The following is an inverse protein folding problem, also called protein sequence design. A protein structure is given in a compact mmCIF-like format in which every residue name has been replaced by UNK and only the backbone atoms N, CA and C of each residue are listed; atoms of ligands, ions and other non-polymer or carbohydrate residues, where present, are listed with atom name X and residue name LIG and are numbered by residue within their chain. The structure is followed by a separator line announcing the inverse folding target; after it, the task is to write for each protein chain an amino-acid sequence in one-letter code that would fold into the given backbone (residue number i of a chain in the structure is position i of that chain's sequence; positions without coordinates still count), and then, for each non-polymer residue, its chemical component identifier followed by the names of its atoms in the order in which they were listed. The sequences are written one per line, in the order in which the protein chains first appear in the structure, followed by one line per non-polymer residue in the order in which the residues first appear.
data_IF_824834402595
#
_entry.id   IF_824834402595
#
_cell.length_a   1.000
_cell.length_b   1.000
_cell.length_c   1.000
_cell.angle_alpha   90.00
_cell.angle_beta   90.00
_cell.angle_gamma   90.00
#
_symmetry.space_group_name_H-M   'P 1'
#
loop_
_entity.id
_entity.type
_entity.pdbx_description
1 polymer ?
#
# COMPACT_ATOMS: atom_id res chain seq x y z
N UNK A 1 -13.02 38.39 -81.17
CA UNK A 1 -11.80 37.13 -81.65
C UNK A 1 -11.51 36.68 -80.54
N UNK A 2 -11.56 35.00 -80.29
CA UNK A 2 -11.22 34.34 -79.54
C UNK A 2 -11.11 34.62 -78.21
N UNK A 3 -11.89 33.61 -77.19
CA UNK A 3 -11.19 32.19 -76.65
C UNK A 3 -10.03 32.37 -75.76
N UNK A 4 -10.27 31.92 -74.49
CA UNK A 4 -10.84 31.21 -73.79
C UNK A 4 -10.80 30.91 -72.53
N UNK A 5 -11.20 29.89 -71.35
CA UNK A 5 -10.86 28.96 -70.33
C UNK A 5 -9.96 29.13 -69.06
N UNK A 6 -9.96 29.07 -68.51
CA UNK A 6 -9.95 28.01 -67.52
C UNK A 6 -10.44 28.07 -66.24
N UNK A 7 -10.56 26.85 -65.41
CA UNK A 7 -10.49 26.49 -64.18
C UNK A 7 -10.65 26.56 -62.77
N UNK A 8 -11.91 26.80 -62.20
CA UNK A 8 -11.80 26.52 -60.66
C UNK A 8 -11.21 25.17 -60.16
N UNK A 9 -10.39 25.44 -59.05
CA UNK A 9 -10.13 24.39 -58.37
C UNK A 9 -9.75 24.98 -56.56
N UNK A 10 -11.04 24.46 -56.34
CA UNK A 10 -11.96 24.91 -54.78
C UNK A 10 -11.41 23.90 -54.07
N UNK A 11 -10.09 23.52 -53.45
CA UNK A 11 -9.65 22.72 -52.26
C UNK A 11 -10.36 22.87 -51.46
N UNK A 12 -11.36 22.06 -50.80
CA UNK A 12 -11.72 22.17 -49.20
C UNK A 12 -11.16 21.49 -48.54
N UNK A 13 -9.99 21.84 -47.88
CA UNK A 13 -9.17 21.44 -47.05
C UNK A 13 -9.97 20.96 -45.67
N UNK A 14 -10.31 19.61 -45.53
CA UNK A 14 -11.07 19.05 -44.61
C UNK A 14 -9.87 18.82 -43.64
N UNK A 15 -9.32 19.82 -43.06
CA UNK A 15 -8.25 19.00 -41.67
C UNK A 15 -9.35 18.19 -40.78
N UNK A 16 -9.53 17.05 -40.91
CA UNK A 16 -10.05 16.37 -39.47
C UNK A 16 -8.93 16.60 -38.28
N UNK A 17 -9.67 17.27 -37.54
CA UNK A 17 -8.99 17.30 -36.38
C UNK A 17 -9.60 15.30 -35.60
N UNK A 18 -8.42 15.21 -35.63
CA UNK A 18 -8.39 13.47 -34.78
C UNK A 18 -8.52 13.99 -33.89
N UNK A 19 -9.49 14.14 -32.67
CA UNK A 19 -9.79 13.81 -31.68
C UNK A 19 -9.35 13.04 -31.21
N UNK A 20 -8.36 12.42 -30.01
CA UNK A 20 -7.62 11.93 -29.25
C UNK A 20 -9.36 11.35 -28.57
N UNK A 21 -10.15 10.37 -29.26
CA UNK A 21 -11.16 9.88 -28.25
C UNK A 21 -10.85 8.71 -27.80
N UNK A 22 -9.87 8.16 -26.96
CA UNK A 22 -9.51 6.48 -26.74
C UNK A 22 -9.63 6.74 -25.01
N UNK A 23 -9.57 7.79 -24.53
CA UNK A 23 -9.23 7.65 -22.83
C UNK A 23 -10.52 7.84 -21.71
N UNK A 24 -11.41 8.10 -22.29
CA UNK A 24 -12.48 8.73 -21.78
C UNK A 24 -13.92 7.59 -21.19
N UNK A 25 -13.24 6.06 -22.15
CA UNK A 25 -13.67 4.92 -21.69
C UNK A 25 -13.38 4.04 -20.75
N UNK A 26 -12.06 4.21 -20.27
CA UNK A 26 -11.75 3.86 -19.17
C UNK A 26 -12.36 4.20 -17.57
N UNK A 27 -12.47 5.45 -17.27
CA UNK A 27 -12.91 6.49 -16.33
C UNK A 27 -14.12 6.32 -15.83
N UNK A 28 -15.24 6.31 -16.79
CA UNK A 28 -16.46 6.67 -16.42
C UNK A 28 -16.95 4.55 -16.06
N UNK A 29 -15.85 3.70 -16.04
CA UNK A 29 -16.05 2.10 -15.65
C UNK A 29 -15.85 2.44 -14.13
N UNK A 30 -14.64 2.70 -14.23
CA UNK A 30 -13.71 2.87 -12.74
C UNK A 30 -14.86 3.37 -11.60
N UNK A 31 -15.20 4.37 -11.94
CA UNK A 31 -16.22 5.30 -10.92
C UNK A 31 -17.57 4.52 -10.62
N UNK A 32 -18.24 3.50 -11.78
CA UNK A 32 -19.29 2.56 -11.40
C UNK A 32 -18.72 1.63 -10.59
N UNK A 33 -17.42 0.79 -10.94
CA UNK A 33 -16.93 -0.13 -10.04
C UNK A 33 -16.77 0.75 -8.34
N UNK A 34 -16.22 1.51 -8.25
CA UNK A 34 -16.23 2.46 -7.16
C UNK A 34 -17.65 2.60 -6.16
N UNK A 35 -18.60 2.77 -6.91
CA UNK A 35 -20.07 3.05 -6.57
C UNK A 35 -20.49 1.56 -6.00
N UNK A 36 -20.14 0.63 -6.77
CA UNK A 36 -20.71 -0.81 -7.04
C UNK A 36 -19.72 -1.74 -5.40
N UNK A 37 -18.48 -1.23 -4.95
CA UNK A 37 -17.64 -1.69 -3.97
C UNK A 37 -18.95 -0.84 -2.91
N UNK A 38 -18.92 0.30 -3.02
CA UNK A 38 -19.52 1.68 -2.40
C UNK A 38 -21.01 0.41 -1.73
N UNK A 39 -21.74 0.20 -2.46
CA UNK A 39 -23.07 -0.82 -2.34
C UNK A 39 -22.58 -1.87 -1.52
N UNK A 40 -21.68 -2.96 -2.06
CA UNK A 40 -21.29 -4.45 -1.23
C UNK A 40 -20.88 -3.94 -0.06
N UNK A 41 -20.53 -2.87 0.53
CA UNK A 41 -20.16 -2.25 1.34
C UNK A 41 -20.64 -1.90 2.43
N UNK A 42 -22.04 -1.26 2.00
CA UNK A 42 -23.04 -0.61 2.81
C UNK A 42 -23.77 -1.91 3.15
N UNK A 43 -24.00 -2.86 2.32
CA UNK A 43 -25.31 -4.17 2.49
C UNK A 43 -24.36 -4.58 3.25
N UNK A 44 -22.62 -4.94 3.43
CA UNK A 44 -22.10 -5.67 4.48
C UNK A 44 -22.15 -5.72 5.85
N UNK A 45 -22.27 -4.58 5.99
CA UNK A 45 -22.48 -3.53 7.16
C UNK A 45 -23.60 -3.57 7.97
N UNK A 46 -25.13 -3.39 7.34
CA UNK A 46 -26.03 -3.66 7.54
C UNK A 46 -26.78 -5.20 7.67
N UNK A 47 -26.28 -5.94 6.91
CA UNK A 47 -26.12 -7.53 6.79
C UNK A 47 -26.56 -8.24 8.88
N UNK A 48 -27.01 -8.94 8.99
CA UNK A 48 -27.26 -9.23 10.86
C UNK A 48 -26.40 -10.11 11.10
N UNK A 49 -26.09 -10.67 10.14
CA UNK A 49 -24.82 -12.54 10.44
C UNK A 49 -23.53 -12.05 9.94
N UNK A 50 -22.48 -12.94 10.85
CA UNK A 50 -21.49 -12.46 10.36
C UNK A 50 -20.90 -13.54 8.91
N UNK A 51 -20.16 -13.20 8.85
CA UNK A 51 -19.60 -13.53 7.18
C UNK A 51 -18.51 -13.46 6.72
N UNK A 52 -17.74 -13.85 5.86
CA UNK A 52 -16.08 -13.68 5.76
C UNK A 52 -16.11 -12.44 4.78
N UNK A 53 -14.99 -11.43 5.22
CA UNK A 53 -14.59 -10.60 4.85
C UNK A 53 -13.80 -10.24 3.69
N UNK A 54 -13.38 -11.37 2.93
CA UNK A 54 -11.86 -11.91 2.09
C UNK A 54 -12.47 -11.47 0.84
N UNK A 55 -13.80 -11.58 0.53
CA UNK A 55 -14.00 -11.35 -0.88
C UNK A 55 -14.61 -9.73 -1.07
N UNK A 56 -14.98 -9.22 -0.20
CA UNK A 56 -15.32 -7.90 0.13
C UNK A 56 -13.91 -6.71 0.12
N UNK A 57 -13.12 -7.27 1.00
CA UNK A 57 -11.68 -6.86 0.61
C UNK A 57 -10.56 -6.91 -0.47
N UNK A 58 -11.16 -8.30 -0.58
CA UNK A 58 -10.04 -8.08 -2.51
C UNK A 58 -10.77 -7.90 -3.26
N UNK A 59 -12.03 -7.38 -3.54
CA UNK A 59 -12.89 -6.66 -4.43
C UNK A 59 -12.73 -5.17 -4.19
N UNK A 60 -12.01 -4.57 -3.37
CA UNK A 60 -11.68 -3.41 -3.20
C UNK A 60 -10.17 -2.96 -3.08
N UNK A 61 -9.46 -4.18 -2.83
CA UNK A 61 -8.24 -4.18 -2.99
C UNK A 61 -7.64 -4.21 -4.12
N UNK A 62 -7.95 -4.59 -5.03
CA UNK A 62 -7.85 -4.68 -6.79
C UNK A 62 -8.22 -3.65 -7.38
N UNK A 63 -9.87 -3.12 -6.68
CA UNK A 63 -9.99 -1.63 -7.10
C UNK A 63 -9.24 -0.08 -6.66
N UNK A 64 -8.90 -0.82 -5.86
CA UNK A 64 -7.97 0.14 -4.97
C UNK A 64 -6.25 0.39 -6.19
N UNK A 65 -6.13 -0.32 -6.60
CA UNK A 65 -4.95 -0.14 -7.22
C UNK A 65 -5.16 0.00 -8.43
N UNK A 66 -6.62 -0.11 -9.49
CA UNK A 66 -7.00 0.30 -10.71
C UNK A 66 -7.20 1.45 -10.65
N UNK A 67 -8.16 2.11 -9.65
CA UNK A 67 -8.56 3.25 -9.33
C UNK A 67 -7.40 3.88 -8.96
N UNK A 68 -6.06 4.24 -8.71
CA UNK A 68 -4.98 4.39 -8.40
C UNK A 68 -4.16 4.93 -9.29
N UNK A 69 -4.09 4.09 -10.54
CA UNK A 69 -3.66 4.21 -12.35
C UNK A 69 -4.44 5.70 -12.19
N UNK A 70 -5.65 5.93 -12.54
CA UNK A 70 -6.32 6.90 -12.79
C UNK A 70 -7.03 8.21 -12.01
N UNK A 71 -6.33 8.25 -10.85
CA UNK A 71 -6.87 9.73 -9.78
C UNK A 71 -6.30 10.91 -10.23
N UNK A 72 -5.06 10.58 -10.82
CA UNK A 72 -4.91 11.95 -11.34
C UNK A 72 -5.98 12.45 -12.25
N UNK A 73 -6.31 11.79 -13.17
CA UNK A 73 -7.32 12.41 -14.35
C UNK A 73 -8.37 12.70 -14.12
N UNK A 74 -8.80 12.67 -13.15
CA UNK A 74 -10.05 12.11 -12.14
C UNK A 74 -10.53 13.80 -12.10
N UNK A 75 -11.54 14.16 -12.50
CA UNK A 75 -12.10 15.87 -12.17
C UNK A 75 -11.98 15.78 -10.58
N UNK A 76 -12.29 16.98 -9.96
CA UNK A 76 -12.40 17.42 -8.67
C UNK A 76 -13.73 16.49 -8.07
N UNK A 77 -14.55 16.76 -8.74
CA UNK A 77 -15.70 16.16 -7.97
C UNK A 77 -16.10 14.37 -8.22
N UNK A 78 -15.40 13.91 -9.14
CA UNK A 78 -14.95 12.20 -9.43
C UNK A 78 -14.17 11.71 -8.13
N UNK A 79 -13.16 12.66 -8.13
CA UNK A 79 -12.06 12.26 -6.92
C UNK A 79 -12.77 12.26 -5.31
N UNK A 80 -13.50 13.17 -5.16
CA UNK A 80 -14.56 13.85 -3.64
C UNK A 80 -15.56 12.62 -3.61
N UNK A 81 -16.14 12.22 -4.64
CA UNK A 81 -16.91 10.89 -5.23
C UNK A 81 -16.13 9.51 -4.71
N UNK A 82 -14.69 8.88 -5.32
CA UNK A 82 -14.39 8.07 -4.99
C UNK A 82 -13.34 8.06 -3.61
N UNK A 83 -12.90 9.31 -3.24
CA UNK A 83 -12.88 9.26 -1.50
C UNK A 83 -13.82 8.96 -0.30
N UNK A 84 -15.41 9.48 -0.87
CA UNK A 84 -16.45 8.88 -0.12
C UNK A 84 -17.18 7.23 -0.17
N UNK A 85 -17.03 7.07 -1.58
CA UNK A 85 -17.55 5.52 -1.91
C UNK A 85 -16.30 4.34 -1.36
N UNK A 86 -15.21 4.99 -1.58
CA UNK A 86 -13.85 3.60 -1.07
C UNK A 86 -13.78 3.72 0.24
N UNK A 87 -15.07 3.74 0.78
CA UNK A 87 -14.95 3.41 2.54
C UNK A 87 -14.23 2.59 2.84
N UNK A 88 -13.65 2.33 3.91
CA UNK A 88 -12.72 1.62 4.49
C UNK A 88 -11.18 1.67 3.72
N UNK A 89 -11.03 2.54 2.58
CA UNK A 89 -9.89 3.05 2.13
C UNK A 89 -9.00 4.58 2.22
N UNK A 90 -7.76 4.48 2.16
CA UNK A 90 -7.81 6.22 2.38
C UNK A 90 -7.74 6.50 0.78
N UNK A 91 -7.89 7.44 0.00
CA UNK A 91 -7.63 8.02 -1.61
C UNK A 91 -6.85 9.43 -1.33
N UNK A 92 -5.94 9.44 -2.17
CA UNK A 92 -4.99 10.30 -1.86
C UNK A 92 -4.29 10.41 -3.30
N UNK A 93 -4.67 11.91 -3.82
CA UNK A 93 -4.23 12.19 -5.15
C UNK A 93 -2.77 13.57 -4.38
N UNK A 94 -2.05 14.06 -5.36
CA UNK A 94 -0.95 14.87 -4.87
C UNK A 94 0.59 14.48 -4.93
N UNK A 95 0.62 14.20 -3.61
CA UNK A 95 2.36 14.14 -2.73
C UNK A 95 2.87 12.77 -2.99
N UNK A 96 1.87 11.80 -3.00
CA UNK A 96 1.74 10.48 -3.20
C UNK A 96 0.12 10.55 -3.95
N UNK A 97 -0.10 9.55 -4.89
CA UNK A 97 -0.85 8.93 -5.34
C UNK A 97 -1.00 7.60 -5.11
N UNK A 98 -2.27 7.15 -4.39
CA UNK A 98 -2.71 5.68 -4.34
C UNK A 98 -4.02 5.63 -3.60
N UNK A 99 -4.48 4.64 -3.49
CA UNK A 99 -5.32 4.18 -2.59
C UNK A 99 -4.52 3.09 -1.49
N UNK A 100 -5.27 3.17 -0.40
CA UNK A 100 -4.73 1.96 0.48
C UNK A 100 -5.72 1.68 1.68
N UNK A 101 -5.75 0.41 2.43
CA UNK A 101 -6.22 0.01 3.20
C UNK A 101 -6.38 0.85 4.45
N UNK A 102 -7.33 1.29 5.13
CA UNK A 102 -7.80 1.72 6.73
C UNK A 102 -7.54 0.47 7.49
N UNK A 103 -6.38 -0.29 7.82
CA UNK A 103 -6.37 -1.15 8.77
C UNK A 103 -7.21 -1.15 9.63
N UNK A 104 -7.32 -0.36 10.64
CA UNK A 104 -7.97 -0.15 11.81
C UNK A 104 -9.32 -0.09 11.31
N UNK A 105 -10.06 0.59 10.60
CA UNK A 105 -11.64 0.26 9.94
C UNK A 105 -11.68 -1.18 9.69
N UNK A 106 -10.90 -2.09 8.46
CA UNK A 106 -11.62 -3.27 8.78
C UNK A 106 -10.94 -4.34 9.66
N UNK A 107 -10.17 -3.58 10.59
CA UNK A 107 -9.76 -4.63 11.95
C UNK A 107 -11.48 -4.53 12.83
N UNK A 108 -12.04 -3.51 13.07
CA UNK A 108 -13.05 -3.26 13.40
C UNK A 108 -14.54 -3.70 12.73
N UNK A 109 -14.53 -3.63 11.10
CA UNK A 109 -15.42 -4.22 10.78
C UNK A 109 -15.20 -5.79 10.83
N UNK A 110 -14.11 -6.55 11.16
CA UNK A 110 -14.01 -7.98 11.03
C UNK A 110 -13.76 -8.24 12.56
N UNK A 111 -14.11 -7.38 13.38
CA UNK A 111 -14.64 -7.80 14.66
C UNK A 111 -16.05 -7.98 15.02
N UNK A 112 -16.58 -7.11 14.47
CA UNK A 112 -17.96 -6.81 14.37
C UNK A 112 -18.85 -8.28 13.55
N UNK A 113 -18.13 -8.09 12.38
CA UNK A 113 -18.89 -9.22 11.18
C UNK A 113 -18.12 -9.95 10.67
N UNK A 114 -16.72 -10.40 11.07
CA UNK A 114 -15.71 -10.72 9.84
C UNK A 114 -15.66 -12.31 10.82
N UNK A 115 -15.27 -13.25 10.02
CA UNK A 115 -14.65 -14.79 10.51
C UNK A 115 -13.72 -14.60 11.40
N UNK A 116 -13.23 -15.50 11.88
CA UNK A 116 -12.25 -15.72 13.08
C UNK A 116 -10.75 -15.42 11.92
N UNK A 117 -10.21 -15.76 11.09
CA UNK A 117 -9.56 -15.66 9.87
C UNK A 117 -9.04 -13.77 9.55
N UNK A 118 -10.63 -13.51 9.10
CA UNK A 118 -11.05 -12.19 9.10
C UNK A 118 -9.82 -11.12 10.38
N UNK A 119 -10.50 -11.29 11.48
CA UNK A 119 -9.91 -10.64 13.00
C UNK A 119 -8.47 -11.16 13.05
N UNK A 120 -8.06 -12.35 13.03
CA UNK A 120 -6.73 -12.67 13.39
C UNK A 120 -5.59 -11.47 11.71
N UNK A 121 -6.40 -11.58 10.76
CA UNK A 121 -5.46 -10.91 9.75
C UNK A 121 -5.48 -9.19 9.64
N UNK A 122 -6.74 -8.73 10.20
CA UNK A 122 -6.97 -7.54 10.17
C UNK A 122 -6.79 -6.88 11.43
N UNK A 123 -6.50 -7.81 12.31
CA UNK A 123 -5.94 -7.42 13.65
C UNK A 123 -4.07 -7.21 13.50
N UNK A 124 -3.71 -8.05 12.77
CA UNK A 124 -2.33 -7.87 12.15
C UNK A 124 -1.87 -6.60 11.44
N UNK A 125 -2.97 -6.67 10.20
CA UNK A 125 -2.17 -5.34 9.42
C UNK A 125 -2.50 -4.24 10.71
N UNK A 126 -3.19 -4.04 10.93
CA UNK A 126 -4.00 -2.81 12.22
C UNK A 126 -2.26 -2.88 12.92
N UNK A 127 -1.67 -3.84 13.93
CA UNK A 127 -0.48 -4.01 14.27
C UNK A 127 1.08 -3.32 13.63
N UNK A 128 1.21 -3.94 12.09
CA UNK A 128 2.04 -3.14 11.43
C UNK A 128 1.45 -1.89 10.95
N UNK A 129 0.48 -1.25 10.51
CA UNK A 129 0.04 -0.10 10.18
C UNK A 129 0.21 0.92 10.47
N UNK A 130 -1.25 0.81 11.88
CA UNK A 130 -2.29 1.48 12.55
C UNK A 130 -3.15 2.03 11.95
N UNK A 131 -2.71 3.71 12.00
CA UNK A 131 -3.82 4.16 11.89
C UNK A 131 -3.22 5.00 10.61
N UNK A 132 -2.30 4.67 9.82
CA UNK A 132 -1.22 5.46 8.89
C UNK A 132 -1.07 4.17 7.85
N UNK A 133 -0.66 4.90 6.77
CA UNK A 133 -0.19 4.32 5.34
C UNK A 133 1.24 3.30 5.32
N UNK A 134 1.69 4.17 6.70
CA UNK A 134 3.38 3.50 7.22
C UNK A 134 3.57 2.47 7.72
N UNK A 135 4.35 1.68 8.13
CA UNK A 135 4.35 0.59 8.87
C UNK A 135 4.54 1.37 10.14
N UNK A 136 4.02 1.26 11.38
CA UNK A 136 4.03 1.74 12.46
C UNK A 136 6.10 1.76 13.15
N UNK A 137 6.86 0.90 12.10
CA UNK A 137 8.55 1.09 12.29
C UNK A 137 9.28 1.54 11.39
N UNK A 138 8.23 3.01 10.74
CA UNK A 138 8.77 3.84 9.95
C UNK A 138 8.43 5.06 10.38
N UNK A 139 9.36 5.89 9.98
CA UNK A 139 9.03 7.19 9.99
C UNK A 139 9.36 8.48 9.35
N UNK A 140 8.29 9.30 8.86
CA UNK A 140 8.29 9.96 7.46
C UNK A 140 9.31 10.88 7.78
N UNK A 141 10.51 11.03 6.85
CA UNK A 141 11.80 11.99 6.78
C UNK A 141 11.26 12.94 5.89
N UNK A 142 10.79 12.74 4.63
CA UNK A 142 10.41 13.57 3.61
C UNK A 142 8.81 13.12 2.83
N UNK A 143 8.33 13.72 2.55
CA UNK A 143 7.32 13.22 0.92
C UNK A 143 7.03 11.82 0.44
N UNK A 144 8.61 11.70 0.44
CA UNK A 144 9.20 10.61 -0.64
C UNK A 144 9.92 9.79 0.25
N UNK A 145 10.82 10.03 1.40
CA UNK A 145 11.48 9.34 2.35
C UNK A 145 11.11 8.64 3.68
N UNK A 146 11.24 7.56 4.30
CA UNK A 146 11.49 7.08 5.58
C UNK A 146 12.42 6.76 6.27
N UNK A 147 12.69 6.96 7.48
CA UNK A 147 13.66 6.04 8.06
C UNK A 147 12.97 4.82 8.81
N UNK A 148 13.97 4.12 9.20
CA UNK A 148 13.35 2.70 10.35
C UNK A 148 13.73 3.30 11.74
N UNK A 149 12.54 2.95 12.33
CA UNK A 149 12.44 3.12 13.83
C UNK A 149 12.97 1.52 14.59
N UNK A 150 14.01 1.69 15.19
CA UNK A 150 14.86 0.68 15.84
C UNK A 150 14.84 0.47 17.29
N UNK A 151 14.60 -0.61 17.62
CA UNK A 151 15.54 -0.81 19.42
C UNK A 151 13.92 -0.83 20.00
N UNK A 152 12.63 -0.39 19.93
CA UNK A 152 11.64 -1.01 20.56
C UNK A 152 11.05 -1.90 20.39
N UNK A 153 11.51 -3.22 19.86
CA UNK A 153 11.10 -4.76 19.13
C UNK A 153 9.83 -5.12 18.44
N UNK A 154 9.36 -3.32 17.91
CA UNK A 154 8.03 -4.07 16.63
C UNK A 154 8.37 -5.02 15.69
N UNK A 155 9.98 -4.67 14.66
CA UNK A 155 10.04 -5.18 14.15
C UNK A 155 10.30 -6.90 14.23
N UNK A 156 10.74 -6.99 15.25
CA UNK A 156 10.99 -8.57 15.74
C UNK A 156 9.79 -9.27 16.01
N UNK A 157 8.93 -8.32 16.33
CA UNK A 157 7.42 -8.67 16.88
C UNK A 157 7.08 -8.99 16.33
N UNK A 158 6.80 -8.10 14.95
CA UNK A 158 6.09 -8.37 13.46
C UNK A 158 6.39 -9.59 12.78
N UNK A 159 7.58 -9.67 12.77
CA UNK A 159 8.35 -10.63 11.77
C UNK A 159 7.86 -12.48 12.11
N UNK A 160 8.07 -12.16 13.74
CA UNK A 160 7.63 -13.11 14.13
C UNK A 160 6.12 -13.90 14.08
N UNK A 161 5.32 -12.61 14.40
CA UNK A 161 4.07 -13.15 13.92
C UNK A 161 3.26 -13.11 12.45
N UNK A 162 3.70 -12.26 11.80
CA UNK A 162 4.07 -12.20 10.14
C UNK A 162 3.81 -13.95 10.02
N UNK A 163 5.05 -14.48 10.50
CA UNK A 163 5.59 -15.46 10.06
C UNK A 163 4.62 -17.02 10.31
N UNK A 164 4.10 -16.60 11.75
CA UNK A 164 2.94 -17.79 12.14
C UNK A 164 1.89 -17.49 11.61
N UNK A 165 1.77 -16.97 10.90
CA UNK A 165 0.38 -16.50 10.09
C UNK A 165 0.23 -17.12 8.90
N UNK A 166 1.37 -17.33 8.28
CA UNK A 166 1.96 -18.22 6.90
C UNK A 166 0.99 -19.26 7.25
N UNK A 167 0.73 -19.99 7.74
CA UNK A 167 0.53 -21.57 7.92
C UNK A 167 -1.10 -21.43 7.52
N UNK A 168 -2.18 -20.92 8.75
CA UNK A 168 -2.92 -20.68 8.93
C UNK A 168 -4.11 -20.15 7.80
N UNK A 169 -3.36 -18.74 7.37
CA UNK A 169 -4.00 -17.60 6.90
C UNK A 169 -4.39 -18.43 5.77
N UNK A 170 -5.65 -17.92 5.13
CA UNK A 170 -6.36 -17.90 3.95
C UNK A 170 -5.61 -17.54 2.95
N UNK A 171 -5.82 -17.97 1.62
CA UNK A 171 -4.73 -17.84 0.24
C UNK A 171 -4.76 -16.52 -0.18
N UNK A 172 -6.41 -15.47 0.43
CA UNK A 172 -6.86 -14.68 -0.07
C UNK A 172 -5.54 -13.14 0.68
N UNK A 173 -5.68 -13.72 1.74
CA UNK A 173 -4.55 -12.36 2.56
C UNK A 173 -2.90 -13.29 2.72
N UNK A 174 -2.33 -14.04 1.65
CA UNK A 174 -1.11 -14.59 2.19
C UNK A 174 -0.34 -13.79 1.40
N UNK A 175 -0.65 -13.05 0.28
CA UNK A 175 0.10 -12.03 -0.49
C UNK A 175 0.52 -11.12 0.12
N UNK A 176 -0.44 -10.38 1.01
CA UNK A 176 -0.21 -9.13 1.39
C UNK A 176 0.83 -9.51 2.93
N UNK A 177 0.53 -10.81 3.62
CA UNK A 177 1.55 -11.08 4.65
C UNK A 177 2.94 -11.15 4.14
N UNK A 178 3.20 -12.23 2.91
CA UNK A 178 4.20 -11.95 2.37
C UNK A 178 4.72 -10.60 2.30
N UNK A 179 4.56 -9.34 2.03
CA UNK A 179 5.01 -8.70 1.55
C UNK A 179 5.02 -7.91 2.82
N UNK A 180 4.70 -7.68 3.64
CA UNK A 180 5.12 -7.64 4.80
C UNK A 180 6.37 -8.37 5.67
N UNK A 181 6.33 -9.64 5.67
CA UNK A 181 7.40 -10.52 5.44
C UNK A 181 8.53 -9.90 4.36
N UNK A 182 8.50 -9.08 3.54
CA UNK A 182 9.43 -9.08 3.12
C UNK A 182 9.88 -7.67 2.94
N UNK A 183 9.09 -6.58 3.44
CA UNK A 183 9.17 -4.95 3.79
C UNK A 183 10.26 -5.63 5.44
N UNK A 184 10.15 -6.20 6.44
CA UNK A 184 10.60 -6.36 7.70
C UNK A 184 11.76 -7.28 7.33
N UNK A 185 12.06 -7.99 6.28
CA UNK A 185 13.60 -8.31 5.88
C UNK A 185 14.62 -7.93 4.99
N UNK A 186 13.99 -7.24 4.69
CA UNK A 186 15.36 -5.97 3.89
C UNK A 186 15.43 -5.12 4.87
N UNK A 187 14.54 -4.56 5.54
CA UNK A 187 14.56 -3.79 6.84
C UNK A 187 15.68 -4.64 7.74
N UNK A 188 16.07 -5.08 8.37
CA UNK A 188 16.67 -6.17 9.24
C UNK A 188 17.90 -6.97 8.44
N UNK A 189 18.15 -6.67 7.05
CA UNK A 189 19.25 -7.34 6.50
C UNK A 189 20.38 -6.37 6.08
N UNK A 190 19.64 -5.43 5.57
CA UNK A 190 20.42 -4.15 4.15
C UNK A 190 21.20 -3.35 4.49
N UNK A 191 21.72 -3.76 4.42
CA UNK A 191 23.59 -2.99 5.48
C UNK A 191 23.53 -1.84 4.49
N UNK A 192 22.29 -0.94 4.25
CA UNK A 192 22.51 0.14 3.07
C UNK A 192 21.20 1.31 3.62
N UNK A 193 20.16 0.47 4.91
CA UNK A 193 19.36 1.68 5.38
C UNK A 193 19.72 2.77 6.09
N UNK A 194 18.77 3.76 6.21
CA UNK A 194 18.34 4.52 7.04
C UNK A 194 17.67 4.60 8.55
N UNK A 195 18.59 4.90 9.56
CA UNK A 195 17.94 4.36 10.74
C UNK A 195 17.87 5.91 11.53
N UNK A 196 16.50 5.77 12.09
CA UNK A 196 15.64 7.31 12.83
C UNK A 196 16.89 7.41 13.45
N UNK A 197 16.96 6.46 14.77
CA UNK A 197 17.94 7.35 15.70
C UNK A 197 19.00 6.50 15.31
N UNK A 198 20.32 6.74 16.36
CA UNK A 198 21.74 6.08 16.55
C UNK A 198 21.77 4.60 16.64
N UNK A 199 22.86 4.10 16.46
CA UNK A 199 23.46 2.74 16.21
C UNK A 199 22.72 1.88 17.39
N UNK A 200 22.81 2.33 18.64
CA UNK A 200 22.69 1.89 19.48
C UNK A 200 21.13 1.09 19.65
N UNK A 201 20.44 1.53 19.29
CA UNK A 201 18.66 1.11 18.93
C UNK A 201 18.72 0.09 17.70
N UNK A 202 19.37 -0.10 17.15
CA UNK A 202 19.79 -0.75 15.87
C UNK A 202 20.35 -1.66 16.16
N UNK A 203 21.46 -2.43 16.90
CA UNK A 203 22.14 -2.84 17.98
C UNK A 203 21.07 -3.56 18.96
N UNK A 204 20.57 -3.01 19.33
CA UNK A 204 19.04 -3.45 20.44
C UNK A 204 18.07 -4.28 19.83
N UNK A 205 17.52 -3.29 18.35
CA UNK A 205 16.44 -4.54 17.83
C UNK A 205 16.97 -5.60 17.66
N UNK A 206 18.34 -5.75 16.45
CA UNK A 206 18.77 -6.60 16.06
C UNK A 206 19.60 -8.01 16.82
N UNK A 207 19.47 -7.33 18.39
CA UNK A 207 20.07 -8.07 19.27
C UNK A 207 18.57 -8.69 19.80
N UNK A 208 17.79 -8.47 19.93
CA UNK A 208 16.65 -9.38 20.17
C UNK A 208 16.18 -9.84 19.18
N UNK A 209 16.35 -9.48 18.06
CA UNK A 209 15.61 -10.17 16.47
C UNK A 209 16.57 -11.85 16.76
N UNK A 210 17.83 -11.65 16.75
CA UNK A 210 18.65 -12.56 17.01
C UNK A 210 18.31 -13.84 18.23
N UNK A 211 17.98 -12.95 19.62
CA UNK A 211 17.85 -13.95 20.44
C UNK A 211 16.37 -14.89 20.25
N UNK A 212 15.17 -14.15 19.72
CA UNK A 212 14.10 -14.55 19.95
C UNK A 212 13.75 -15.38 18.41
N UNK A 213 14.49 -15.28 17.31
CA UNK A 213 14.01 -15.41 16.17
C UNK A 213 14.94 -16.81 15.84
N UNK A 214 15.08 -17.79 16.49
CA UNK A 214 15.79 -18.74 16.54
C UNK A 214 15.79 -19.85 15.06
N UNK A 215 14.90 -19.86 14.71
CA UNK A 215 14.46 -20.39 13.28
C UNK A 215 14.34 -19.89 12.47
N UNK A 216 14.73 -18.83 12.29
CA UNK A 216 13.80 -17.35 10.91
C UNK A 216 14.96 -18.05 9.70
N UNK A 217 14.84 -17.95 8.82
CA UNK A 217 16.34 -18.18 7.77
C UNK A 217 17.39 -17.16 7.61
N UNK A 218 16.52 -15.94 7.62
CA UNK A 218 17.45 -14.55 8.02
C UNK A 218 18.20 -14.14 8.88
N UNK A 219 18.07 -14.89 9.98
CA UNK A 219 18.74 -14.90 11.45
C UNK A 219 20.39 -14.69 11.18
N UNK A 220 21.09 -15.91 10.25
CA UNK A 220 22.66 -15.34 10.06
C UNK A 220 22.88 -13.87 9.39
N UNK A 221 22.24 -13.58 8.59
CA UNK A 221 22.48 -12.21 7.80
C UNK A 221 22.02 -11.07 9.11
N UNK A 222 21.14 -11.18 9.56
CA UNK A 222 20.77 -10.49 10.80
C UNK A 222 22.22 -10.67 11.54
N UNK A 223 22.90 -11.65 11.77
CA UNK A 223 23.60 -11.62 12.83
C UNK A 223 25.11 -10.98 12.30
N UNK A 224 25.34 -10.91 10.90
CA UNK A 224 26.03 -10.51 10.03
C UNK A 224 25.88 -8.80 10.30
N UNK A 225 24.59 -8.51 9.99
CA UNK A 225 24.27 -7.15 9.65
C UNK A 225 24.76 -6.47 11.23
N UNK A 226 24.27 -7.00 12.58
CA UNK A 226 24.89 -7.00 13.70
C UNK A 226 26.34 -6.53 14.18
N UNK A 227 27.13 -7.74 13.91
CA UNK A 227 28.11 -7.48 13.90
C UNK A 227 28.75 -6.31 13.26
N UNK A 228 28.77 -6.00 12.16
CA UNK A 228 29.18 -4.81 10.87
C UNK A 228 28.94 -3.29 11.75
N UNK A 229 27.21 -3.45 12.68
CA UNK A 229 26.91 -2.37 13.29
C UNK A 229 27.71 -2.43 14.17
N UNK A 230 28.36 -3.15 15.18
CA UNK A 230 28.82 -2.95 16.27
C UNK A 230 30.68 -2.69 15.96
N UNK A 231 30.94 -3.36 15.21
CA UNK A 231 32.59 -2.78 14.87
C UNK A 231 32.63 -1.60 13.53
N UNK A 232 31.66 -1.07 13.75
CA UNK A 232 31.37 0.27 12.72
C UNK A 232 32.03 -0.05 11.61
N UNK A 233 31.52 -0.87 10.43
CA UNK A 233 32.10 -1.38 9.27
C UNK A 233 30.71 -1.29 8.55
N UNK A 234 29.45 -1.09 9.18
CA UNK A 234 28.18 -0.98 8.48
C UNK A 234 28.21 0.26 7.29
N UNK A 235 27.31 0.18 6.40
CA UNK A 235 26.81 1.37 5.82
C UNK A 235 25.77 2.19 6.16
N UNK A 236 24.95 1.26 6.82
CA UNK A 236 23.64 2.08 7.20
C UNK A 236 24.15 3.34 8.05
N UNK A 237 23.00 4.68 7.68
CA UNK A 237 22.90 5.68 8.18
C UNK A 237 22.28 5.82 9.47
N UNK A 238 22.66 6.96 10.10
CA UNK A 238 22.01 6.92 11.37
C UNK A 238 21.60 8.45 11.73
N UNK A 239 20.75 8.35 12.46
CA UNK A 239 20.03 10.36 13.19
C UNK A 239 19.28 11.09 11.62
N UNK A 240 18.39 9.95 11.10
CA UNK A 240 18.34 10.06 9.65
C UNK A 240 17.18 10.99 9.14
N UNK A 241 16.61 12.02 10.35
CA UNK A 241 15.41 13.18 10.64
C UNK A 241 15.72 14.07 9.77
N UNK A 242 14.77 14.60 9.50
CA UNK A 242 14.95 16.21 8.76
C UNK A 242 16.16 17.35 10.01
N UNK A 243 16.62 18.03 9.42
CA UNK A 243 17.22 19.00 10.65
C UNK A 243 16.66 20.01 10.11
#
# INVERSE_FOLDING_TARGET
MRSALNFAVLTVLLVMWILPLQVYGDQSSILAEVHRYSEQMSQFESGSSKQPLDDLYLDGDVLADELSEVLETLSDQDYELAQQEMKGFFVFREEIVGVKPKWLFFKELALSKGSKEDVDFFSFMADVYGDDIRPVYEEQVTDYSSCSSYGHGAMTRLYLAATRMKTPVNQVYRSAVDKVIAELKESLVDDNICVCDGPDTAIKELSLFVKMAKGATIRPDVKKLLAKIIAGTSKARFHCHPG
#
